data_IF_125136727836
#
_entry.id   IF_125136727836
#
_cell.length_a   1.000
_cell.length_b   1.000
_cell.length_c   1.000
_cell.angle_alpha   90.00
_cell.angle_beta   90.00
_cell.angle_gamma   90.00
#
_symmetry.space_group_name_H-M   'P 1'
#
loop_
_entity.id
_entity.type
_entity.pdbx_description
1 polymer ?
#
# COMPACT_ATOMS: atom_id res chain seq x y z
N UNK A 1 4.13 44.64 17.57
CA UNK A 1 5.02 43.43 16.68
C UNK A 1 3.73 43.04 15.61
N UNK A 2 3.52 43.52 14.44
CA UNK A 2 2.34 43.01 13.85
C UNK A 2 3.04 41.62 12.51
N UNK A 3 2.89 40.80 13.31
CA UNK A 3 3.68 39.56 12.71
C UNK A 3 2.85 38.90 11.15
N UNK A 4 3.20 38.81 9.93
CA UNK A 4 2.45 38.58 8.98
C UNK A 4 1.78 37.13 9.25
N UNK A 5 0.41 37.24 9.06
CA UNK A 5 -0.43 36.10 9.11
C UNK A 5 0.06 35.48 8.29
N UNK A 6 -0.21 33.92 8.11
CA UNK A 6 -0.22 33.17 6.57
C UNK A 6 -1.05 33.54 5.95
N UNK A 7 -2.00 34.59 5.88
CA UNK A 7 -3.18 34.50 4.92
C UNK A 7 -2.28 36.08 4.38
N UNK A 8 -1.61 36.85 5.08
CA UNK A 8 -0.82 38.05 3.69
C UNK A 8 0.13 37.00 2.84
N UNK A 9 0.73 35.90 2.99
CA UNK A 9 1.42 35.12 2.35
C UNK A 9 0.78 34.90 1.15
N UNK A 10 -0.42 34.13 1.43
CA UNK A 10 -1.69 33.98 0.21
C UNK A 10 -2.16 34.80 -0.45
N UNK A 11 -2.42 35.93 0.38
CA UNK A 11 -2.55 37.56 -0.13
C UNK A 11 -1.56 38.08 -1.28
N UNK A 12 -0.43 38.17 -0.91
CA UNK A 12 0.99 38.26 -1.90
C UNK A 12 1.48 37.64 -2.89
N UNK A 13 0.69 36.18 -2.80
CA UNK A 13 1.14 35.16 -3.83
C UNK A 13 -0.28 35.63 -4.97
N UNK A 14 -1.54 36.15 -4.42
CA UNK A 14 -2.37 36.28 -6.11
C UNK A 14 -2.38 37.62 -5.74
N UNK A 15 -2.13 38.32 -5.62
CA UNK A 15 -1.83 39.83 -5.92
C UNK A 15 -0.43 39.98 -7.20
N UNK A 16 -0.82 38.97 -8.03
CA UNK A 16 0.60 39.31 -9.27
C UNK A 16 1.02 40.22 -9.81
N UNK A 17 0.06 41.47 -9.74
CA UNK A 17 0.14 42.37 -10.38
C UNK A 17 0.95 43.90 -9.45
N UNK A 18 1.08 43.71 -8.23
CA UNK A 18 1.87 44.53 -7.70
C UNK A 18 3.22 44.30 -7.14
N UNK A 19 3.96 45.15 -7.66
CA UNK A 19 5.75 44.73 -7.83
C UNK A 19 6.11 45.08 -7.09
N UNK A 20 6.01 45.62 -5.82
CA UNK A 20 6.75 46.06 -4.68
C UNK A 20 6.45 44.89 -3.44
N UNK A 21 7.74 44.57 -2.46
CA UNK A 21 7.92 43.52 -1.67
C UNK A 21 7.67 42.48 -1.62
N UNK A 22 8.24 41.72 -2.23
CA UNK A 22 8.65 40.29 -2.09
C UNK A 22 9.10 40.39 -0.65
N UNK A 23 8.46 39.92 0.19
CA UNK A 23 8.56 39.34 1.51
C UNK A 23 9.66 38.18 1.36
N UNK A 24 11.11 37.72 1.34
CA UNK A 24 11.67 37.23 1.63
C UNK A 24 12.20 36.46 2.74
N UNK A 25 11.34 35.31 3.03
CA UNK A 25 11.20 34.57 4.00
C UNK A 25 12.67 33.68 4.29
N UNK A 26 13.47 34.78 4.88
CA UNK A 26 14.95 34.76 4.97
C UNK A 26 14.85 33.37 6.21
N UNK A 27 14.66 32.05 6.31
CA UNK A 27 14.78 31.32 7.23
C UNK A 27 16.61 31.12 7.25
N UNK A 28 17.17 32.32 7.83
CA UNK A 28 18.08 32.37 8.79
C UNK A 28 17.35 32.06 10.04
N UNK A 29 17.07 31.18 10.79
CA UNK A 29 16.95 31.26 12.02
C UNK A 29 18.00 31.19 12.55
N UNK A 30 18.82 32.27 12.81
CA UNK A 30 19.56 32.58 14.29
C UNK A 30 18.94 31.20 15.16
N UNK A 31 20.00 30.18 14.87
CA UNK A 31 20.15 29.43 15.88
C UNK A 31 21.30 29.88 16.56
N UNK A 32 21.51 31.21 17.40
CA UNK A 32 22.64 31.23 18.03
C UNK A 32 22.64 29.88 19.13
N UNK A 33 23.85 29.68 18.99
CA UNK A 33 24.26 29.07 20.42
C UNK A 33 23.97 27.61 20.88
N UNK A 34 24.43 26.56 20.22
CA UNK A 34 25.17 25.42 20.94
C UNK A 34 26.36 24.86 20.19
N UNK A 35 27.30 25.10 20.39
CA UNK A 35 28.55 24.31 20.23
C UNK A 35 28.24 23.46 20.94
N UNK A 36 27.14 22.38 20.35
CA UNK A 36 27.40 20.91 21.55
C UNK A 36 28.19 20.11 20.41
N UNK A 37 29.32 20.04 20.60
CA UNK A 37 30.07 18.43 20.28
C UNK A 37 29.50 16.74 19.73
N UNK A 38 29.24 17.28 18.32
CA UNK A 38 29.16 16.27 17.98
C UNK A 38 30.15 15.08 18.07
N UNK A 39 30.02 14.19 18.85
CA UNK A 39 30.78 13.07 19.51
C UNK A 39 30.34 12.37 18.31
N UNK A 40 31.08 12.37 17.60
CA UNK A 40 30.90 11.07 15.98
C UNK A 40 31.25 9.96 16.75
N UNK A 41 29.80 9.15 17.74
CA UNK A 41 29.79 7.89 17.54
C UNK A 41 30.27 7.51 16.38
N UNK A 42 30.90 5.99 16.39
CA UNK A 42 31.43 4.87 15.45
C UNK A 42 30.43 4.45 14.99
N UNK A 43 29.96 3.86 13.56
CA UNK A 43 29.04 2.92 12.91
C UNK A 43 28.51 1.78 13.62
N UNK A 44 27.52 1.97 14.63
CA UNK A 44 27.16 0.55 15.38
C UNK A 44 26.79 -0.42 14.18
N UNK A 45 27.20 -1.21 14.65
CA UNK A 45 27.18 -2.70 13.92
C UNK A 45 26.03 -2.46 13.16
N UNK A 46 25.09 -3.14 12.39
CA UNK A 46 24.21 -3.23 11.81
C UNK A 46 22.97 -4.08 12.61
N UNK A 47 22.45 -3.74 13.84
CA UNK A 47 21.51 -4.70 14.88
C UNK A 47 20.91 -5.53 13.54
N UNK A 48 21.32 -6.91 14.02
CA UNK A 48 20.83 -8.18 13.08
C UNK A 48 19.09 -7.86 13.84
N UNK A 49 18.53 -7.14 12.69
CA UNK A 49 16.49 -7.15 13.34
C UNK A 49 16.54 -7.58 12.02
N UNK A 50 16.64 -9.25 12.23
CA UNK A 50 15.92 -10.06 11.84
C UNK A 50 14.46 -10.41 12.50
N UNK A 51 13.39 -9.89 11.81
CA UNK A 51 12.07 -10.00 12.03
C UNK A 51 12.02 -11.48 12.10
N UNK A 52 12.01 -11.64 13.78
CA UNK A 52 11.02 -12.90 13.86
C UNK A 52 9.75 -13.10 13.78
N UNK A 53 9.97 -13.44 12.46
CA UNK A 53 7.74 -13.46 12.08
C UNK A 53 8.13 -15.06 12.40
N UNK A 54 6.96 -15.05 13.65
CA UNK A 54 6.58 -16.35 13.82
C UNK A 54 5.86 -17.27 12.84
N UNK A 55 5.92 -18.26 12.63
CA UNK A 55 5.05 -18.84 11.68
C UNK A 55 3.26 -18.56 11.66
N UNK A 56 2.42 -18.10 11.10
CA UNK A 56 1.71 -17.33 11.27
C UNK A 56 0.05 -18.78 11.02
N UNK A 57 0.61 -19.68 11.93
CA UNK A 57 -0.37 -20.47 11.61
C UNK A 57 -1.94 -20.74 12.27
N UNK A 58 -2.43 -19.47 13.15
CA UNK A 58 -3.43 -18.69 13.91
C UNK A 58 -4.46 -18.04 12.43
N UNK A 59 -3.61 -17.38 11.98
CA UNK A 59 -3.90 -16.73 10.70
C UNK A 59 -4.38 -17.90 9.64
N UNK A 60 -3.33 -18.62 9.24
CA UNK A 60 -3.76 -20.06 8.37
C UNK A 60 -4.81 -20.81 8.82
N UNK A 61 -4.73 -21.15 10.12
CA UNK A 61 -6.16 -22.36 11.17
C UNK A 61 -7.21 -21.33 10.52
N UNK A 62 -7.44 -19.75 10.51
CA UNK A 62 -8.63 -18.56 10.75
C UNK A 62 -9.09 -19.02 9.09
N UNK A 63 -7.92 -19.14 8.09
CA UNK A 63 -8.68 -19.03 7.21
C UNK A 63 -9.46 -20.06 6.57
N UNK A 64 -8.77 -21.35 7.32
CA UNK A 64 -9.72 -23.25 6.54
C UNK A 64 -11.19 -23.13 7.42
N UNK A 65 -11.13 -22.04 8.44
CA UNK A 65 -11.76 -22.30 9.46
C UNK A 65 -13.23 -21.53 8.95
N UNK A 66 -12.58 -19.97 8.33
CA UNK A 66 -13.76 -19.20 7.59
C UNK A 66 -13.97 -19.95 6.12
N UNK A 67 -13.22 -20.75 5.23
CA UNK A 67 -13.77 -21.30 4.09
C UNK A 67 -14.79 -22.70 4.25
N UNK A 68 -14.41 -22.96 5.56
CA UNK A 68 -15.31 -23.99 6.28
C UNK A 68 -16.72 -23.61 6.64
N UNK A 69 -16.50 -22.16 6.98
CA UNK A 69 -17.79 -21.39 7.18
C UNK A 69 -18.67 -20.74 6.13
N UNK A 70 -17.89 -20.72 5.43
CA UNK A 70 -18.72 -20.01 3.97
C UNK A 70 -19.50 -21.65 3.35
N UNK A 71 -19.33 -22.70 3.41
CA UNK A 71 -19.20 -23.92 2.81
C UNK A 71 -21.00 -23.57 3.44
N UNK A 72 -20.34 -23.77 5.10
CA UNK A 72 -21.96 -23.88 5.50
C UNK A 72 -23.28 -23.09 5.08
N UNK A 73 -22.82 -21.73 4.71
CA UNK A 73 -24.00 -20.94 4.20
C UNK A 73 -24.34 -21.44 2.65
N UNK A 74 -23.49 -22.31 1.86
CA UNK A 74 -23.71 -22.55 0.57
C UNK A 74 -25.04 -23.47 0.73
N UNK A 75 -26.11 -22.93 -0.88
CA UNK A 75 -27.55 -23.98 -0.66
C UNK A 75 -27.58 -25.53 -0.64
N UNK A 76 -28.29 -26.21 -0.45
CA UNK A 76 -28.34 -27.64 -0.49
C UNK A 76 -28.46 -28.04 1.26
N UNK A 77 -27.77 -27.48 2.07
CA UNK A 77 -27.36 -27.87 3.11
C UNK A 77 -26.75 -27.12 4.28
N UNK A 78 -27.49 -25.41 4.27
CA UNK A 78 -27.52 -24.41 5.01
C UNK A 78 -27.60 -24.49 6.50
N UNK A 79 -26.42 -24.51 7.28
CA UNK A 79 -26.19 -24.55 8.58
C UNK A 79 -26.38 -22.94 9.20
N UNK A 80 -27.23 -22.13 9.75
CA UNK A 80 -26.49 -20.80 10.41
C UNK A 80 -26.23 -20.96 11.37
N UNK A 81 -26.09 -21.90 12.17
CA UNK A 81 -25.84 -22.15 13.32
C UNK A 81 -23.76 -22.42 13.30
N UNK A 82 -23.57 -23.31 12.44
CA UNK A 82 -22.10 -23.76 12.21
C UNK A 82 -21.76 -22.82 11.56
N UNK A 83 -22.23 -22.03 10.62
CA UNK A 83 -21.38 -20.93 9.86
C UNK A 83 -21.41 -19.51 10.84
N UNK A 84 -22.28 -19.18 11.84
CA UNK A 84 -21.92 -18.79 12.67
C UNK A 84 -20.95 -18.72 13.64
N UNK A 85 -21.09 -19.74 14.21
CA UNK A 85 -20.47 -20.59 15.54
C UNK A 85 -18.46 -20.35 14.28
N UNK A 86 -18.54 -21.21 13.32
CA UNK A 86 -17.23 -20.63 12.57
C UNK A 86 -16.37 -19.45 12.40
N UNK A 87 -17.29 -18.29 12.21
CA UNK A 87 -16.58 -17.04 12.06
C UNK A 87 -16.77 -16.58 13.23
N UNK A 88 -17.53 -16.61 14.12
CA UNK A 88 -16.98 -16.50 15.93
C UNK A 88 -15.50 -16.82 16.31
N UNK A 89 -15.43 -18.20 15.79
CA UNK A 89 -13.78 -18.86 15.92
C UNK A 89 -12.72 -18.45 15.44
N UNK A 90 -13.16 -18.01 13.92
CA UNK A 90 -12.13 -17.01 13.29
C UNK A 90 -11.83 -15.42 13.69
N UNK A 91 -13.14 -14.75 14.35
CA UNK A 91 -13.05 -13.43 14.86
C UNK A 91 -11.83 -13.47 16.15
N UNK A 92 -11.91 -14.98 16.86
CA UNK A 92 -11.40 -14.82 18.07
C UNK A 92 -10.00 -15.31 17.66
N UNK A 93 -9.73 -16.37 16.72
CA UNK A 93 -8.24 -16.21 16.38
C UNK A 93 -7.55 -15.52 15.92
N UNK A 94 -8.04 -14.25 14.66
CA UNK A 94 -7.73 -13.29 14.43
C UNK A 94 -7.55 -11.83 15.36
N UNK A 95 -8.48 -12.20 16.32
CA UNK A 95 -7.94 -11.25 17.59
C UNK A 95 -7.07 -11.32 18.33
N UNK A 96 -6.65 -13.19 18.54
CA UNK A 96 -5.58 -13.70 18.98
C UNK A 96 -4.27 -13.80 18.44
N UNK A 97 -4.31 -13.61 17.30
CA UNK A 97 -2.83 -13.71 16.29
C UNK A 97 -2.60 -11.97 16.16
N UNK A 98 -3.25 -10.92 16.39
CA UNK A 98 -3.06 -9.77 16.44
C UNK A 98 -2.63 -9.29 17.55
N UNK A 99 -2.95 -10.03 18.90
CA UNK A 99 -2.26 -9.84 19.91
C UNK A 99 -0.93 -10.06 20.41
N UNK A 100 -0.77 -11.81 19.62
CA UNK A 100 0.70 -12.55 19.26
C UNK A 100 1.65 -11.56 18.62
N UNK A 101 0.99 -10.26 18.04
CA UNK A 101 2.02 -9.64 16.66
C UNK A 101 2.23 -11.03 15.36
N UNK A 102 1.53 -11.89 14.79
CA UNK A 102 1.73 -12.50 13.99
C UNK A 102 2.04 -11.48 12.96
N UNK A 103 0.96 -10.32 12.65
CA UNK A 103 1.00 -9.37 11.54
C UNK A 103 1.86 -8.15 11.87
N UNK A 104 3.29 -8.32 12.01
CA UNK A 104 4.43 -7.46 11.73
C UNK A 104 4.35 -6.83 10.93
N UNK A 105 4.43 -5.19 10.91
CA UNK A 105 5.36 -4.46 9.64
C UNK A 105 6.84 -4.72 9.69
N UNK A 106 6.98 -4.94 7.97
CA UNK A 106 8.16 -4.96 7.81
C UNK A 106 8.90 -3.77 7.77
N UNK A 107 10.20 -3.39 8.64
CA UNK A 107 11.09 -2.06 8.85
C UNK A 107 10.86 -1.10 7.62
N UNK A 108 10.53 -0.28 7.78
CA UNK A 108 10.11 0.47 6.15
C UNK A 108 12.04 0.68 6.13
N UNK A 109 12.06 0.33 4.58
CA UNK A 109 12.83 0.57 3.81
C UNK A 109 13.16 2.28 3.51
N UNK A 110 14.77 2.47 4.27
CA UNK A 110 14.71 3.86 3.51
C UNK A 110 14.47 4.15 1.43
N UNK A 111 13.57 5.00 1.79
CA UNK A 111 13.12 5.43 0.28
C UNK A 111 14.75 5.80 -0.56
N UNK A 112 14.72 5.03 -0.99
CA UNK A 112 15.79 5.07 -2.16
C UNK A 112 14.85 5.87 -3.45
N UNK A 113 15.19 6.87 -4.50
CA UNK A 113 14.72 7.81 -4.76
C UNK A 113 15.10 7.16 -6.59
N UNK A 114 14.57 6.03 -6.48
CA UNK A 114 14.95 5.77 -7.85
C UNK A 114 13.74 6.63 -8.33
N UNK A 115 14.84 7.33 -9.77
CA UNK A 115 13.79 7.95 -11.04
C UNK A 115 13.68 6.70 -11.88
N UNK A 116 12.36 6.47 -11.75
CA UNK A 116 10.96 5.29 -12.26
C UNK A 116 10.61 5.98 -13.57
N UNK A 117 11.83 5.21 -14.73
CA UNK A 117 11.79 5.65 -16.06
C UNK A 117 10.56 5.66 -16.71
N UNK A 118 9.10 5.86 -16.50
CA UNK A 118 7.85 5.72 -17.01
C UNK A 118 8.07 5.34 -18.61
N UNK A 119 8.77 4.43 -19.09
CA UNK A 119 8.88 4.06 -20.98
C UNK A 119 7.71 2.78 -20.78
N UNK A 120 7.04 3.77 -21.62
CA UNK A 120 5.52 2.70 -22.30
C UNK A 120 6.78 2.21 -23.71
N UNK A 121 6.50 0.88 -23.69
CA UNK A 121 6.81 -0.09 -24.63
C UNK A 121 5.64 -0.09 -25.75
N UNK A 122 5.41 1.15 -26.60
CA UNK A 122 4.43 1.13 -27.64
C UNK A 122 3.88 0.01 -28.19
N UNK A 123 4.95 -0.80 -28.87
CA UNK A 123 4.33 -2.15 -29.69
C UNK A 123 3.75 -3.08 -28.31
N UNK A 124 4.10 -3.45 -27.16
CA UNK A 124 3.63 -3.94 -26.50
C UNK A 124 2.15 -3.85 -25.69
N UNK A 125 2.04 -2.42 -26.28
CA UNK A 125 0.46 -1.51 -25.58
C UNK A 125 0.05 -1.48 -26.70
N UNK A 126 0.16 -1.71 -27.72
CA UNK A 126 -0.94 -1.68 -28.85
C UNK A 126 -1.40 -3.31 -28.95
N UNK A 127 -0.27 -4.26 -28.98
CA UNK A 127 -0.35 -5.89 -29.19
C UNK A 127 -1.36 -6.43 -28.15
N UNK A 128 -0.64 -5.62 -26.76
CA UNK A 128 -2.14 -6.03 -25.49
C UNK A 128 -3.57 -5.37 -25.97
N UNK A 129 -3.78 -4.58 -26.43
CA UNK A 129 -5.12 -3.93 -26.47
C UNK A 129 -5.64 -4.64 -27.87
N UNK A 130 -4.94 -5.01 -28.86
CA UNK A 130 -5.42 -6.11 -29.48
C UNK A 130 -5.94 -7.26 -29.20
N UNK A 131 -5.40 -7.65 -28.46
CA UNK A 131 -5.49 -9.17 -27.94
C UNK A 131 -6.35 -9.25 -26.76
N UNK A 132 -6.48 -8.14 -26.24
CA UNK A 132 -7.77 -8.15 -24.86
C UNK A 132 -9.17 -8.30 -25.64
N UNK A 133 -9.31 -6.84 -26.87
CA UNK A 133 -10.24 -7.09 -27.95
C UNK A 133 -10.47 -8.36 -28.24
N UNK A 134 -9.62 -9.18 -28.99
CA UNK A 134 -10.16 -10.07 -29.03
C UNK A 134 -10.40 -11.58 -28.01
N UNK A 135 -9.52 -11.11 -26.75
CA UNK A 135 -10.31 -12.25 -25.99
C UNK A 135 -11.75 -11.43 -25.70
N UNK A 136 -11.82 -10.62 -25.61
CA UNK A 136 -13.65 -10.13 -24.98
C UNK A 136 -14.17 -10.85 -25.96
N UNK A 137 -13.72 -10.66 -27.44
CA UNK A 137 -14.80 -10.72 -28.24
C UNK A 137 -14.97 -12.97 -28.40
N UNK A 138 -13.74 -13.55 -28.33
CA UNK A 138 -14.07 -14.68 -28.04
C UNK A 138 -14.27 -14.53 -26.48
N UNK A 139 -15.27 -14.46 -25.52
CA UNK A 139 -15.50 -14.42 -24.81
C UNK A 139 -17.45 -14.34 -25.21
N UNK A 140 -17.83 -14.48 -25.81
CA UNK A 140 -19.48 -13.84 -26.72
C UNK A 140 -20.29 -14.47 -25.47
N UNK A 141 -20.14 -16.07 -25.60
CA UNK A 141 -21.32 -16.31 -24.59
C UNK A 141 -21.07 -16.87 -23.11
N UNK A 142 -20.49 -15.40 -22.71
CA UNK A 142 -19.74 -15.67 -21.46
C UNK A 142 -18.95 -17.25 -20.93
N UNK A 143 -18.61 -17.74 -21.79
CA UNK A 143 -17.78 -19.22 -21.39
C UNK A 143 -16.43 -18.85 -21.78
N UNK A 144 -16.06 -19.42 -20.32
CA UNK A 144 -14.74 -19.75 -20.48
C UNK A 144 -13.66 -20.78 -21.03
N UNK A 145 -13.34 -20.47 -22.10
CA UNK A 145 -12.35 -21.76 -22.56
C UNK A 145 -10.67 -21.33 -22.37
N UNK A 146 -10.30 -22.08 -22.21
CA UNK A 146 -8.73 -22.30 -22.43
C UNK A 146 -8.22 -21.17 -23.21
N UNK A 147 -8.78 -21.53 -24.61
CA UNK A 147 -8.26 -20.28 -25.31
C UNK A 147 -8.52 -18.84 -25.62
N UNK A 148 -9.72 -18.52 -24.79
CA UNK A 148 -10.01 -17.11 -24.42
C UNK A 148 -9.59 -16.41 -23.21
N UNK A 149 -9.09 -17.25 -22.20
CA UNK A 149 -8.59 -17.18 -20.99
C UNK A 149 -6.80 -17.16 -21.49
N UNK A 150 -6.02 -17.61 -22.18
CA UNK A 150 -4.81 -17.79 -22.70
C UNK A 150 -4.69 -16.39 -23.20
N UNK A 151 -5.16 -16.01 -24.27
CA UNK A 151 -5.39 -14.61 -25.03
C UNK A 151 -5.49 -13.70 -23.86
N UNK A 152 -6.62 -13.70 -22.92
CA UNK A 152 -6.80 -12.77 -22.02
C UNK A 152 -5.38 -12.56 -20.99
N UNK A 153 -4.93 -13.69 -20.70
CA UNK A 153 -3.69 -13.96 -19.99
C UNK A 153 -2.55 -12.85 -20.47
N UNK A 154 -2.53 -13.22 -21.84
CA UNK A 154 -1.42 -12.40 -22.73
C UNK A 154 -1.19 -11.08 -23.17
N UNK A 155 -2.67 -10.56 -22.64
CA UNK A 155 -3.22 -9.37 -22.81
C UNK A 155 -2.54 -8.46 -21.24
N UNK A 156 -2.06 -9.14 -20.36
CA UNK A 156 -1.69 -8.54 -19.41
C UNK A 156 -0.32 -8.40 -19.18
N UNK A 157 0.60 -9.09 -19.53
CA UNK A 157 2.05 -8.89 -19.94
C UNK A 157 2.45 -8.40 -20.71
#
# INVERSE_FOLDING_TARGET
MEEPSVLDYVKSKLKFWQRGEKIIITTSATFSGVEEKVKIAEPSQPANLQPATAWPWRSLLALALALGGQRAFEPGGRSLGMGLGLYLAVAALLIWACWRGEWSLAPQRLSESHEDTFKVNRIAFFASIALAIAAFLAFGDNLFTSFNVTMWALALI
#
